data_IF_505549470841
#
_entry.id   IF_505549470841
#
_cell.length_a   1.000
_cell.length_b   1.000
_cell.length_c   1.000
_cell.angle_alpha   90.00
_cell.angle_beta   90.00
_cell.angle_gamma   90.00
#
_symmetry.space_group_name_H-M   'P 1'
#
loop_
_entity.id
_entity.type
_entity.pdbx_description
1 polymer ?
#
# COMPACT_ATOMS: atom_id res chain seq x y z
N UNK A 1 19.71 -14.45 46.14
CA UNK A 1 20.62 -15.65 44.85
C UNK A 1 19.19 -16.17 43.79
N UNK A 2 17.55 -16.78 44.00
CA UNK A 2 17.22 -16.60 43.62
C UNK A 2 16.31 -15.33 42.94
N UNK A 3 16.41 -13.84 43.44
CA UNK A 3 16.37 -13.16 42.72
C UNK A 3 17.13 -12.44 41.66
N UNK A 4 18.39 -13.36 41.91
CA UNK A 4 19.59 -12.36 40.62
C UNK A 4 19.19 -13.22 39.55
N UNK A 5 19.15 -14.60 39.78
CA UNK A 5 18.68 -15.37 38.24
C UNK A 5 17.57 -15.25 37.91
N UNK A 6 16.20 -14.69 38.28
CA UNK A 6 15.03 -14.11 37.75
C UNK A 6 15.85 -12.87 37.14
N UNK A 7 16.57 -11.91 38.13
CA UNK A 7 16.99 -10.85 36.85
C UNK A 7 17.47 -10.75 35.81
N UNK A 8 18.25 -12.05 35.58
CA UNK A 8 19.06 -12.04 34.58
C UNK A 8 18.76 -12.82 33.69
N UNK A 9 17.67 -13.98 33.85
CA UNK A 9 16.35 -14.76 32.94
C UNK A 9 15.50 -13.50 32.40
N UNK A 10 15.05 -12.12 33.32
CA UNK A 10 13.92 -11.17 32.60
C UNK A 10 15.26 -10.27 31.66
N UNK A 11 16.37 -9.99 31.86
CA UNK A 11 17.16 -9.23 31.20
C UNK A 11 17.42 -9.82 29.44
N UNK A 12 17.53 -11.35 30.08
CA UNK A 12 17.91 -12.16 28.65
C UNK A 12 16.46 -11.90 28.00
N UNK A 13 15.42 -12.67 28.44
CA UNK A 13 14.05 -12.34 27.93
C UNK A 13 13.87 -10.80 26.96
N UNK A 14 13.87 -9.35 27.95
CA UNK A 14 14.31 -8.35 27.52
C UNK A 14 15.05 -7.91 26.20
N UNK A 15 16.48 -8.22 26.06
CA UNK A 15 17.12 -8.25 24.87
C UNK A 15 16.89 -9.68 23.45
N UNK A 16 15.94 -10.29 24.26
CA UNK A 16 15.07 -11.59 23.01
C UNK A 16 14.63 -10.63 22.37
N UNK A 17 13.46 -10.18 23.19
CA UNK A 17 12.16 -9.18 22.34
C UNK A 17 12.85 -8.06 21.42
N UNK A 18 14.00 -7.27 21.89
CA UNK A 18 14.62 -6.28 21.09
C UNK A 18 14.85 -7.08 20.16
N UNK A 19 15.85 -8.32 19.94
CA UNK A 19 16.06 -8.46 19.13
C UNK A 19 15.05 -9.07 17.68
N UNK A 20 14.06 -9.68 18.26
CA UNK A 20 12.90 -9.73 17.64
C UNK A 20 12.23 -8.72 16.98
N UNK A 21 11.86 -7.39 17.74
CA UNK A 21 11.45 -6.18 17.00
C UNK A 21 12.28 -5.73 15.77
N UNK A 22 13.89 -5.97 16.45
CA UNK A 22 14.81 -5.44 15.19
C UNK A 22 14.46 -5.90 13.95
N UNK A 23 14.64 -7.16 14.10
CA UNK A 23 14.13 -8.45 12.73
C UNK A 23 13.02 -7.97 12.37
N UNK A 24 11.88 -7.71 12.80
CA UNK A 24 10.44 -6.97 12.23
C UNK A 24 10.91 -5.90 11.31
N UNK A 25 10.96 -5.06 12.53
CA UNK A 25 12.08 -3.40 11.74
C UNK A 25 12.58 -3.67 10.62
N UNK A 26 13.79 -4.79 10.17
CA UNK A 26 14.60 -4.41 9.54
C UNK A 26 13.46 -5.42 7.84
N UNK A 27 12.76 -6.48 8.10
CA UNK A 27 12.10 -6.66 7.08
C UNK A 27 10.55 -6.06 6.56
N UNK A 28 10.39 -4.79 7.64
CA UNK A 28 9.79 -3.53 7.10
C UNK A 28 10.27 -2.78 6.31
N UNK A 29 11.71 -2.41 6.45
CA UNK A 29 12.52 -1.99 6.01
C UNK A 29 12.73 -2.13 4.15
N UNK A 30 13.01 -3.49 3.95
CA UNK A 30 13.11 -4.30 3.31
C UNK A 30 11.72 -3.98 2.39
N UNK A 31 11.04 -4.41 2.91
CA UNK A 31 9.74 -4.57 2.18
C UNK A 31 9.45 -2.68 1.33
N UNK A 32 9.68 -1.71 2.32
CA UNK A 32 9.38 -0.60 1.76
C UNK A 32 10.21 0.05 0.62
N UNK A 33 11.84 -0.91 0.81
CA UNK A 33 13.02 -0.42 -0.37
C UNK A 33 12.18 -1.47 -1.75
N UNK A 34 11.54 -2.32 -1.41
CA UNK A 34 10.98 -3.09 -2.44
C UNK A 34 9.95 -2.29 -3.30
N UNK A 35 9.19 -1.79 -2.46
CA UNK A 35 7.92 -1.15 -2.90
C UNK A 35 8.39 0.33 -3.52
N UNK A 36 9.25 0.89 -3.45
CA UNK A 36 9.68 2.21 -3.96
C UNK A 36 10.42 1.75 -5.19
N UNK A 37 11.11 0.47 -5.29
CA UNK A 37 12.08 0.18 -6.31
C UNK A 37 10.95 -0.40 -7.74
N UNK A 38 9.61 -0.84 -6.82
CA UNK A 38 8.76 -1.16 -7.74
C UNK A 38 8.04 0.12 -8.59
N UNK A 39 7.67 1.35 -7.71
CA UNK A 39 7.20 2.37 -7.77
C UNK A 39 8.16 2.99 -9.35
N UNK A 40 9.73 2.90 -9.10
CA UNK A 40 10.59 3.26 -9.87
C UNK A 40 10.37 2.41 -11.59
N UNK A 41 10.72 1.04 -11.36
CA UNK A 41 10.44 0.59 -12.79
C UNK A 41 9.34 0.44 -13.50
N UNK A 42 7.89 0.63 -12.12
CA UNK A 42 6.13 0.91 -12.87
C UNK A 42 6.00 2.00 -13.83
N UNK A 43 7.05 3.00 -13.57
CA UNK A 43 6.68 4.05 -14.46
C UNK A 43 6.16 4.27 -16.18
N UNK A 44 6.93 2.97 -16.73
CA UNK A 44 6.37 3.32 -18.74
C UNK A 44 4.93 2.72 -17.98
N UNK A 45 4.55 1.67 -17.54
CA UNK A 45 3.91 0.89 -17.05
C UNK A 45 1.96 1.74 -17.06
N UNK A 46 2.86 2.13 -15.92
CA UNK A 46 1.35 3.55 -15.25
C UNK A 46 1.30 4.63 -15.84
N UNK A 47 2.21 4.95 -17.08
CA UNK A 47 2.07 5.83 -18.44
C UNK A 47 1.30 5.17 -19.23
N UNK A 48 1.12 3.75 -19.66
CA UNK A 48 0.26 2.89 -20.68
C UNK A 48 -0.84 3.12 -19.71
N UNK A 49 -0.93 2.38 -18.55
CA UNK A 49 -2.08 2.39 -18.15
C UNK A 49 -2.56 3.96 -18.09
N UNK A 50 -2.52 4.64 -17.49
CA UNK A 50 -3.17 6.14 -17.74
C UNK A 50 -3.67 6.53 -18.94
N UNK A 51 -3.00 6.33 -20.14
CA UNK A 51 -2.90 6.40 -21.57
C UNK A 51 -4.18 5.83 -21.99
N UNK A 52 -4.56 4.70 -21.81
CA UNK A 52 -5.59 3.85 -21.68
C UNK A 52 -6.64 3.90 -21.27
N UNK A 53 -6.90 4.47 -20.04
CA UNK A 53 -8.15 5.25 -19.48
C UNK A 53 -8.50 6.63 -20.01
N UNK A 54 -7.29 7.23 -20.32
CA UNK A 54 -7.96 8.39 -21.51
C UNK A 54 -8.46 8.15 -22.51
N UNK A 55 -8.15 7.33 -23.43
CA UNK A 55 -8.49 6.59 -24.44
C UNK A 55 -9.99 6.04 -24.49
N UNK A 56 -10.16 5.42 -23.41
CA UNK A 56 -11.44 4.87 -22.53
C UNK A 56 -12.22 5.40 -22.17
N UNK A 57 -12.25 6.92 -21.82
CA UNK A 57 -12.87 7.72 -21.04
C UNK A 57 -13.30 8.93 -22.39
N UNK A 58 -12.25 9.44 -23.57
CA UNK A 58 -12.98 9.85 -24.56
C UNK A 58 -13.84 9.43 -25.56
N UNK A 59 -12.91 7.59 -25.73
CA UNK A 59 -14.16 6.98 -26.46
C UNK A 59 -15.48 6.83 -26.04
N UNK A 60 -15.67 6.70 -24.50
CA UNK A 60 -16.79 6.50 -23.93
C UNK A 60 -17.46 8.25 -23.92
N UNK A 61 -16.90 8.78 -23.72
CA UNK A 61 -17.55 10.23 -23.87
C UNK A 61 -18.36 10.44 -25.21
N UNK A 62 -17.65 10.10 -26.16
CA UNK A 62 -17.25 10.06 -27.81
C UNK A 62 -19.45 9.61 -27.74
N UNK A 63 -19.03 7.91 -27.21
CA UNK A 63 -20.27 7.46 -28.15
C UNK A 63 -21.34 7.39 -26.94
N UNK A 64 -21.30 7.96 -25.70
CA UNK A 64 -22.20 8.42 -24.92
C UNK A 64 -22.94 9.61 -26.01
N UNK A 65 -22.73 10.65 -26.98
CA UNK A 65 -23.42 11.45 -27.75
C UNK A 65 -24.40 10.04 -29.36
N UNK A 66 -23.90 8.78 -28.88
CA UNK A 66 -24.90 8.58 -30.23
C UNK A 66 -25.96 7.62 -29.39
N UNK A 67 -27.16 7.80 -29.63
CA UNK A 67 -28.15 7.08 -28.52
C UNK A 67 -28.44 5.83 -30.20
N UNK A 68 -29.15 4.68 -29.39
CA UNK A 68 -29.49 3.42 -30.11
C UNK A 68 -30.60 3.71 -31.09
N UNK A 69 -31.09 4.96 -31.23
CA UNK A 69 -32.24 5.20 -32.23
C UNK A 69 -31.81 5.13 -33.70
N UNK A 70 -30.25 5.49 -33.42
CA UNK A 70 -29.67 5.63 -35.06
C UNK A 70 -29.65 4.20 -35.46
N UNK A 71 -29.49 3.28 -34.83
CA UNK A 71 -29.06 1.66 -35.64
C UNK A 71 -30.53 1.47 -36.33
N UNK A 72 -31.53 2.05 -36.56
CA UNK A 72 -32.66 2.21 -37.36
C UNK A 72 -31.85 1.98 -38.76
N UNK A 73 -30.95 3.05 -38.74
CA UNK A 73 -30.26 3.51 -39.93
C UNK A 73 -29.20 2.43 -40.62
N UNK A 74 -29.00 1.06 -39.86
CA UNK A 74 -28.46 0.13 -40.13
C UNK A 74 -28.97 -0.82 -40.52
N UNK A 75 -29.10 -1.47 -41.75
CA UNK A 75 -29.41 -2.63 -42.98
C UNK A 75 -29.56 -3.75 -41.57
N UNK A 76 -30.84 -4.49 -41.42
CA UNK A 76 -31.21 -4.82 -40.95
C UNK A 76 -31.45 -4.97 -39.13
N UNK A 77 -31.13 -4.16 -38.92
CA UNK A 77 -31.71 -3.62 -37.46
C UNK A 77 -33.24 -2.51 -37.73
N UNK A 78 -34.12 -3.35 -36.31
CA UNK A 78 -35.22 -2.26 -36.38
C UNK A 78 -35.88 -1.77 -35.30
N UNK A 79 -36.44 -1.03 -35.57
CA UNK A 79 -37.59 -0.02 -34.70
C UNK A 79 -37.59 -1.40 -33.54
N UNK A 80 -38.26 -2.29 -33.74
CA UNK A 80 -38.18 -3.73 -32.88
C UNK A 80 -36.58 -3.59 -31.76
N UNK A 81 -35.95 -4.17 -31.94
CA UNK A 81 -34.36 -4.24 -31.55
C UNK A 81 -33.75 -2.96 -30.66
N UNK A 82 -34.51 -1.40 -31.13
CA UNK A 82 -34.38 -0.21 -30.44
C UNK A 82 -35.04 -0.56 -28.92
N UNK A 83 -35.98 -0.96 -29.32
CA UNK A 83 -37.40 -1.14 -27.99
C UNK A 83 -36.67 -2.17 -27.06
N UNK A 84 -36.20 -2.83 -27.96
CA UNK A 84 -35.53 -4.00 -26.36
C UNK A 84 -34.61 -3.57 -26.12
N UNK A 85 -33.16 -2.96 -26.68
CA UNK A 85 -32.46 -2.47 -26.07
C UNK A 85 -32.87 -1.21 -25.45
N UNK A 86 -33.55 -0.40 -25.19
CA UNK A 86 -34.29 0.26 -24.11
C UNK A 86 -34.65 -0.39 -22.81
N UNK A 87 -35.72 -1.47 -23.23
CA UNK A 87 -36.41 -2.25 -22.22
C UNK A 87 -35.12 -3.01 -21.26
N UNK A 88 -33.77 -3.30 -21.81
CA UNK A 88 -32.28 -3.16 -21.22
C UNK A 88 -31.62 -2.37 -20.46
N UNK A 89 -32.01 -1.07 -20.46
CA UNK A 89 -31.43 -0.32 -20.20
C UNK A 89 -30.24 0.62 -21.26
N UNK A 90 -30.49 0.11 -22.30
CA UNK A 90 -29.44 0.33 -23.04
C UNK A 90 -29.73 1.40 -24.30
N UNK A 91 -29.49 2.68 -23.88
CA UNK A 91 -29.78 3.44 -24.22
C UNK A 91 -28.77 4.71 -25.34
N UNK A 92 -27.42 4.39 -25.50
CA UNK A 92 -26.49 4.91 -26.14
C UNK A 92 -25.66 3.80 -26.64
N UNK A 93 -24.73 4.16 -27.30
CA UNK A 93 -23.69 3.15 -28.21
C UNK A 93 -22.70 2.82 -26.98
N UNK A 94 -22.11 3.97 -26.08
CA UNK A 94 -21.48 3.43 -25.28
C UNK A 94 -21.82 2.28 -23.80
N UNK A 95 -23.46 2.19 -23.98
CA UNK A 95 -23.64 1.12 -22.88
C UNK A 95 -24.09 -0.46 -23.86
N UNK A 96 -23.98 -0.02 -25.48
CA UNK A 96 -23.86 -1.47 -26.10
C UNK A 96 -22.56 -2.03 -25.96
N UNK A 97 -22.27 -2.56 -25.05
CA UNK A 97 -20.77 -3.87 -24.83
C UNK A 97 -21.21 -4.41 -25.52
N UNK A 98 -20.18 -5.44 -26.29
CA UNK A 98 -20.31 -6.90 -26.46
C UNK A 98 -21.35 -7.67 -25.72
N UNK A 99 -20.69 -7.96 -24.37
CA UNK A 99 -21.43 -8.38 -22.95
C UNK A 99 -23.04 -8.20 -22.87
N UNK A 100 -22.95 -6.77 -22.45
CA UNK A 100 -24.47 -6.17 -22.41
C UNK A 100 -25.24 -6.82 -24.03
N UNK A 101 -25.32 -6.72 -25.01
CA UNK A 101 -25.39 -7.58 -26.64
C UNK A 101 -26.03 -8.61 -26.25
N UNK A 102 -25.51 -9.67 -25.67
CA UNK A 102 -25.59 -10.99 -25.14
C UNK A 102 -26.52 -11.35 -24.39
N UNK A 103 -26.83 -9.94 -23.50
CA UNK A 103 -27.98 -10.24 -22.17
C UNK A 103 -28.94 -9.92 -22.71
N UNK A 104 -29.35 -8.82 -23.78
CA UNK A 104 -30.49 -9.09 -24.46
C UNK A 104 -31.62 -9.87 -24.70
N UNK A 105 -32.86 -10.02 -24.01
CA UNK A 105 -34.05 -11.35 -24.71
C UNK A 105 -34.22 -10.83 -25.95
N UNK A 106 -34.47 -11.70 -26.71
CA UNK A 106 -34.62 -12.08 -27.99
C UNK A 106 -34.48 -10.95 -28.84
N UNK A 107 -33.12 -11.30 -29.04
CA UNK A 107 -32.34 -10.36 -29.99
C UNK A 107 -31.83 -11.83 -30.97
N UNK A 108 -31.57 -12.00 -32.09
CA UNK A 108 -31.32 -13.19 -32.95
C UNK A 108 -29.66 -12.39 -32.74
N UNK A 109 -29.02 -13.72 -33.51
CA UNK A 109 -27.24 -13.32 -33.20
C UNK A 109 -26.82 -12.45 -34.60
N UNK A 110 -27.60 -12.50 -35.58
CA UNK A 110 -27.46 -11.83 -36.73
C UNK A 110 -27.40 -10.52 -36.43
N UNK A 111 -28.16 -9.96 -35.58
CA UNK A 111 -28.77 -8.52 -35.22
C UNK A 111 -27.99 -8.19 -34.09
N UNK A 112 -27.81 -8.98 -33.33
CA UNK A 112 -26.32 -8.89 -32.18
C UNK A 112 -25.13 -8.33 -32.98
N UNK A 113 -24.34 -9.20 -33.84
CA UNK A 113 -23.60 -9.07 -34.55
C UNK A 113 -23.43 -7.90 -35.68
N UNK A 114 -24.21 -7.36 -35.77
CA UNK A 114 -24.76 -5.92 -36.66
C UNK A 114 -24.79 -5.04 -35.67
N UNK A 115 -25.02 -4.90 -34.07
CA UNK A 115 -25.12 -3.96 -32.96
C UNK A 115 -23.29 -3.81 -32.93
N UNK A 116 -22.65 -5.04 -32.47
CA UNK A 116 -21.05 -4.91 -32.68
C UNK A 116 -20.49 -4.44 -33.59
N UNK A 117 -21.25 -4.39 -34.78
CA UNK A 117 -20.56 -3.28 -35.80
C UNK A 117 -21.03 -2.34 -36.09
N UNK A 118 -22.03 -2.19 -35.57
CA UNK A 118 -22.13 -0.85 -35.69
C UNK A 118 -22.11 0.24 -34.56
N UNK A 119 -21.47 -0.31 -33.40
CA UNK A 119 -20.52 0.25 -32.27
C UNK A 119 -19.02 -0.02 -32.64
N UNK A 120 -18.13 -1.11 -33.43
CA UNK A 120 -17.06 -1.17 -33.81
C UNK A 120 -16.88 0.21 -34.81
N UNK A 121 -17.58 0.44 -35.76
CA UNK A 121 -17.98 1.68 -36.59
C UNK A 121 -17.77 2.80 -36.02
N UNK A 122 -18.60 3.27 -35.40
CA UNK A 122 -18.38 4.46 -34.25
C UNK A 122 -17.11 4.98 -33.21
N UNK A 123 -16.77 3.40 -33.12
CA UNK A 123 -15.32 3.44 -32.17
C UNK A 123 -14.23 3.57 -33.45
N UNK A 124 -13.91 3.16 -34.72
CA UNK A 124 -13.20 3.35 -36.04
C UNK A 124 -13.34 5.13 -36.03
N UNK A 125 -14.56 5.47 -36.43
CA UNK A 125 -14.78 6.65 -36.50
C UNK A 125 -14.21 7.61 -35.86
N UNK A 126 -13.66 7.56 -34.54
CA UNK A 126 -13.54 8.28 -33.42
C UNK A 126 -11.82 7.74 -33.14
N UNK A 127 -11.40 7.01 -33.75
CA UNK A 127 -10.31 6.55 -33.43
C UNK A 127 -8.92 7.72 -33.87
N UNK A 128 -9.18 8.45 -34.61
CA UNK A 128 -8.39 9.53 -34.86
C UNK A 128 -8.63 11.19 -33.96
N UNK A 129 -9.47 10.60 -32.80
CA UNK A 129 -9.60 12.16 -32.14
C UNK A 129 -9.43 11.38 -30.89
N UNK A 130 -8.98 10.28 -30.52
CA UNK A 130 -8.48 9.84 -29.02
C UNK A 130 -6.92 10.12 -29.15
N UNK A 131 -6.66 10.38 -28.00
CA UNK A 131 -5.14 11.28 -28.37
C UNK A 131 -4.19 9.66 -28.12
N UNK A 132 -3.26 9.82 -28.87
CA UNK A 132 -2.30 8.72 -28.94
C UNK A 132 -0.93 8.91 -27.14
N UNK A 133 -1.23 9.80 -26.75
CA UNK A 133 0.01 10.27 -26.29
C UNK A 133 -1.14 10.75 -24.87
N UNK A 134 0.10 11.25 -23.61
CA UNK A 134 -0.69 11.44 -22.84
C UNK A 134 0.12 12.87 -22.59
N UNK A 135 -0.74 14.18 -22.41
CA UNK A 135 -0.64 15.62 -22.45
C UNK A 135 0.55 16.07 -21.34
N UNK A 136 1.49 16.82 -22.28
CA UNK A 136 2.51 17.11 -21.12
C UNK A 136 2.26 17.14 -19.85
N UNK A 137 1.18 18.46 -19.59
CA UNK A 137 0.34 18.76 -18.14
C UNK A 137 -0.07 17.13 -17.47
N UNK A 138 -0.63 16.10 -17.92
CA UNK A 138 -1.10 15.17 -17.27
C UNK A 138 0.60 14.20 -17.08
N UNK A 139 1.32 14.29 -17.81
CA UNK A 139 2.90 13.66 -17.64
C UNK A 139 3.20 14.25 -16.46
N UNK A 140 3.62 15.22 -16.55
CA UNK A 140 4.24 16.25 -15.06
C UNK A 140 3.40 15.90 -14.06
N UNK A 141 2.07 15.80 -13.83
CA UNK A 141 0.93 15.42 -13.16
C UNK A 141 1.70 13.72 -12.44
N UNK A 142 1.43 13.09 -13.58
CA UNK A 142 2.20 11.54 -13.25
C UNK A 142 3.32 11.78 -12.54
N UNK A 143 4.30 12.37 -12.93
CA UNK A 143 6.03 12.34 -12.68
C UNK A 143 5.95 13.11 -11.07
N UNK A 144 5.19 13.90 -10.98
CA UNK A 144 5.36 14.30 -9.49
C UNK A 144 4.32 13.84 -8.64
N UNK A 145 3.16 12.80 -9.16
CA UNK A 145 2.52 12.10 -8.05
C UNK A 145 3.58 11.10 -7.47
N UNK A 146 4.26 10.31 -8.75
CA UNK A 146 5.31 9.49 -7.90
C UNK A 146 6.73 9.52 -7.33
N UNK A 147 7.28 10.71 -7.93
CA UNK A 147 8.34 11.59 -7.10
C UNK A 147 7.77 11.52 -5.40
N UNK A 148 6.44 12.23 -5.24
CA UNK A 148 6.40 12.44 -3.55
C UNK A 148 5.59 11.14 -3.02
N UNK A 149 5.48 10.21 -4.27
CA UNK A 149 4.84 8.92 -3.17
C UNK A 149 6.33 8.17 -2.91
N UNK A 150 7.50 8.44 -3.36
CA UNK A 150 8.63 7.63 -3.82
C UNK A 150 9.26 8.64 -2.04
N UNK A 151 8.90 9.75 -2.24
CA UNK A 151 9.65 10.78 -0.70
C UNK A 151 9.42 9.95 0.34
N UNK A 152 7.66 9.83 0.37
CA UNK A 152 6.98 8.81 1.28
C UNK A 152 7.34 8.13 1.90
N UNK A 153 7.91 7.22 0.68
CA UNK A 153 8.39 5.83 1.51
C UNK A 153 9.56 6.10 1.80
N UNK A 154 10.46 7.19 1.67
CA UNK A 154 11.73 7.24 1.80
C UNK A 154 11.83 7.80 3.25
N UNK A 155 11.31 8.71 3.63
CA UNK A 155 10.38 9.09 4.79
C UNK A 155 10.26 8.11 5.67
N UNK A 156 9.47 7.24 5.39
CA UNK A 156 9.08 5.76 5.93
C UNK A 156 10.55 5.22 6.96
N UNK A 157 10.88 4.91 5.80
CA UNK A 157 12.16 4.23 5.79
C UNK A 157 13.17 4.85 6.75
N UNK A 158 13.13 6.10 6.49
CA UNK A 158 13.88 6.63 7.65
C UNK A 158 13.46 6.74 8.82
N UNK A 159 12.26 6.93 9.26
CA UNK A 159 12.03 6.61 10.78
C UNK A 159 11.84 5.40 11.22
N UNK A 160 11.51 4.50 10.00
CA UNK A 160 11.88 3.14 10.42
C UNK A 160 13.56 2.61 11.15
N UNK A 161 14.20 3.08 10.51
CA UNK A 161 15.66 3.27 10.63
C UNK A 161 16.21 3.66 12.23
N UNK A 162 15.85 4.91 12.28
CA UNK A 162 15.46 5.73 13.44
C UNK A 162 15.20 4.68 14.47
N UNK A 163 13.86 4.06 14.46
CA UNK A 163 13.30 3.00 15.45
C UNK A 163 14.52 1.75 15.64
N UNK A 164 14.89 1.36 14.63
CA UNK A 164 15.97 0.19 15.11
C UNK A 164 17.26 0.46 15.55
N UNK A 165 17.83 1.91 14.98
CA UNK A 165 18.77 2.47 16.06
C UNK A 165 18.52 2.46 17.37
N UNK A 166 17.19 2.79 17.78
CA UNK A 166 16.95 3.36 18.99
C UNK A 166 17.23 2.12 19.95
N UNK A 167 15.74 0.90 19.15
CA UNK A 167 15.77 -0.60 19.67
C UNK A 167 17.48 -0.99 19.76
N UNK A 168 18.66 -0.93 18.79
CA UNK A 168 19.92 -1.49 19.01
C UNK A 168 20.68 -1.00 20.46
N UNK A 169 20.22 0.71 20.92
CA UNK A 169 20.64 1.34 22.37
C UNK A 169 20.31 0.51 23.11
N UNK A 170 19.12 -0.02 23.17
CA UNK A 170 18.38 -0.31 24.36
C UNK A 170 19.41 -1.44 24.76
N UNK A 171 19.34 -2.06 23.47
CA UNK A 171 19.23 -3.88 23.46
C UNK A 171 20.75 -3.85 24.04
N UNK A 172 22.08 -3.20 23.81
CA UNK A 172 23.25 -3.12 24.04
C UNK A 172 23.68 -2.44 25.46
N UNK A 173 22.66 -1.51 26.00
CA UNK A 173 22.69 -1.14 27.17
C UNK A 173 22.00 -2.80 28.14
N UNK A 174 20.76 -3.33 27.91
CA UNK A 174 21.23 -4.61 28.46
C UNK A 174 21.95 -5.78 28.68
N UNK A 175 22.32 -5.74 27.40
CA UNK A 175 23.56 -6.58 27.60
C UNK A 175 24.50 -6.33 28.03
N UNK A 176 25.35 -4.71 28.16
CA UNK A 176 26.30 -4.17 29.05
C UNK A 176 25.77 -4.60 30.56
N UNK A 177 24.31 -4.46 30.92
CA UNK A 177 24.26 -4.90 32.31
C UNK A 177 23.89 -6.30 32.64
N UNK A 178 23.76 -6.99 31.68
CA UNK A 178 24.25 -8.75 31.81
C UNK A 178 25.15 -9.24 31.99
N UNK A 179 26.88 -8.59 31.19
CA UNK A 179 27.95 -8.45 31.59
C UNK A 179 28.45 -8.10 32.94
N UNK A 180 27.62 -7.18 33.16
CA UNK A 180 28.26 -6.52 34.70
C UNK A 180 27.65 -7.59 35.80
N UNK A 181 26.95 -8.53 35.50
CA UNK A 181 26.13 -8.96 36.08
C UNK A 181 27.07 -10.63 36.82
N UNK A 182 27.84 -10.58 37.78
CA UNK A 182 28.13 -11.74 38.28
C UNK A 182 27.62 -13.39 37.55
N UNK A 183 29.04 -14.35 36.80
CA UNK A 183 28.65 -15.09 36.02
C UNK A 183 27.93 -16.15 37.52
N UNK A 184 26.27 -16.32 36.90
CA UNK A 184 25.96 -17.47 37.84
C UNK A 184 26.04 -19.12 38.03
N UNK A 185 27.52 -19.30 37.38
CA UNK A 185 27.63 -20.71 36.35
C UNK A 185 27.53 -22.06 37.83
N UNK A 186 26.97 -23.03 37.61
CA UNK A 186 26.64 -23.68 38.48
C UNK A 186 27.99 -24.37 39.20
N UNK A 187 29.11 -24.48 38.37
CA UNK A 187 30.48 -24.73 38.89
C UNK A 187 31.24 -23.44 40.08
N UNK A 188 30.84 -22.47 40.03
CA UNK A 188 31.11 -21.00 40.80
C UNK A 188 30.12 -21.26 41.90
N UNK A 189 28.62 -21.71 41.98
CA UNK A 189 27.89 -21.94 42.77
C UNK A 189 28.49 -23.57 43.80
N UNK A 190 28.91 -24.28 43.37
CA UNK A 190 29.39 -25.46 44.12
C UNK A 190 30.76 -25.01 44.84
N UNK A 191 32.04 -24.40 44.39
CA UNK A 191 33.01 -23.83 44.93
C UNK A 191 32.16 -22.68 46.29
N UNK A 192 31.25 -22.20 46.01
CA UNK A 192 30.86 -21.23 47.16
C UNK A 192 30.26 -21.80 48.13
N UNK A 193 29.22 -23.32 47.79
CA UNK A 193 29.10 -24.18 48.71
C UNK A 193 30.11 -24.58 50.00
N UNK A 194 31.21 -25.04 48.78
CA UNK A 194 32.31 -25.83 49.59
C UNK A 194 33.23 -24.26 50.21
N UNK A 195 32.78 -23.51 50.45
CA UNK A 195 33.76 -22.33 51.08
C UNK A 195 34.85 -22.17 50.22
N UNK A 196 35.21 -22.80 48.98
CA UNK A 196 36.65 -21.92 48.42
C UNK A 196 36.21 -20.88 47.40
N UNK A 197 35.21 -20.32 47.24
CA UNK A 197 35.40 -18.78 46.66
C UNK A 197 34.08 -18.03 48.33
N UNK A 198 34.74 -16.87 47.95
CA UNK A 198 34.32 -15.88 48.81
C UNK A 198 32.86 -15.09 47.86
N UNK A 199 31.39 -14.95 48.49
CA UNK A 199 30.58 -14.10 47.59
C UNK A 199 31.36 -12.78 47.32
N UNK A 200 31.15 -12.52 45.96
CA UNK A 200 31.11 -10.93 45.75
C UNK A 200 30.20 -10.30 46.43
N UNK A 201 31.18 -9.50 47.10
CA UNK A 201 30.19 -8.61 48.17
C UNK A 201 29.33 -7.72 47.04
N UNK A 202 27.87 -7.38 48.16
CA UNK A 202 27.02 -6.75 47.55
C UNK A 202 27.11 -5.63 47.43
N UNK A 203 27.95 -5.08 46.34
CA UNK A 203 28.69 -3.66 45.67
C UNK A 203 26.95 -3.43 45.13
N UNK A 204 26.34 -1.92 46.15
CA UNK A 204 26.28 -1.18 45.86
C UNK A 204 24.53 -1.61 44.67
N UNK A 205 23.49 -1.36 45.64
CA UNK A 205 22.25 -1.27 44.34
C UNK A 205 22.49 0.05 43.11
N UNK A 206 21.69 -0.91 42.20
CA UNK A 206 21.53 -0.06 40.52
C UNK A 206 21.17 1.73 41.23
N UNK A 207 21.70 1.93 40.77
CA UNK A 207 21.93 3.84 40.85
C UNK A 207 20.02 3.66 40.51
N UNK A 208 19.23 4.51 41.18
CA UNK A 208 18.16 4.86 41.15
C UNK A 208 17.72 5.26 39.77
N UNK A 209 16.41 4.73 39.17
CA UNK A 209 16.33 4.82 38.01
C UNK A 209 16.20 6.05 37.87
N UNK A 210 17.00 6.88 36.92
CA UNK A 210 16.58 8.36 36.43
C UNK A 210 15.33 8.77 36.20
N UNK A 211 14.90 9.79 36.41
CA UNK A 211 13.35 9.69 36.21
C UNK A 211 12.93 10.43 34.80
N UNK A 212 12.42 9.81 34.30
CA UNK A 212 11.89 9.47 33.14
C UNK A 212 11.90 11.28 32.75
N UNK A 213 12.32 11.33 31.88
CA UNK A 213 12.28 13.26 30.98
C UNK A 213 10.69 12.45 30.91
N UNK A 214 9.84 13.90 31.39
CA UNK A 214 8.48 14.23 31.57
C UNK A 214 7.66 13.58 30.09
N UNK A 215 6.57 12.83 31.03
CA UNK A 215 5.21 12.85 30.40
C UNK A 215 4.94 14.44 30.16
N UNK A 216 5.24 14.82 28.82
CA UNK A 216 4.59 15.82 27.94
C UNK A 216 3.06 15.74 27.82
N UNK A 217 2.60 16.26 28.31
CA UNK A 217 0.92 16.53 28.41
C UNK A 217 0.29 16.47 27.26
N UNK A 218 -0.34 15.57 26.68
CA UNK A 218 -1.04 14.67 25.76
C UNK A 218 -2.38 15.95 25.50
N UNK A 219 -1.52 17.41 25.17
CA UNK A 219 -2.74 18.42 24.48
C UNK A 219 -2.39 18.80 23.25
N UNK A 220 -1.55 18.35 22.70
CA UNK A 220 -1.53 18.43 21.18
C UNK A 220 -1.60 17.59 20.24
N UNK A 221 -2.95 16.84 20.20
CA UNK A 221 -3.25 15.75 18.92
C UNK A 221 -3.59 16.73 18.21
N UNK A 222 -2.63 16.79 17.12
CA UNK A 222 -3.39 17.45 15.63
C UNK A 222 -4.11 16.49 14.75
N UNK A 223 -5.32 17.00 14.24
CA UNK A 223 -6.72 16.38 14.36
C UNK A 223 -5.94 14.68 13.24
N UNK A 224 -6.48 13.48 13.68
CA UNK A 224 -6.12 12.55 13.01
C UNK A 224 -6.57 12.89 11.43
N UNK A 225 -5.83 13.16 10.44
CA UNK A 225 -6.14 13.13 9.06
C UNK A 225 -7.41 12.08 8.77
N UNK A 226 -8.82 12.19 8.48
CA UNK A 226 -9.72 11.13 8.12
C UNK A 226 -9.57 10.27 6.53
N UNK A 227 -9.75 9.09 6.93
CA UNK A 227 -9.22 8.14 6.43
C UNK A 227 -9.29 8.31 4.99
N UNK A 228 -8.10 8.61 3.93
CA UNK A 228 -8.43 8.40 2.75
C UNK A 228 -8.69 7.79 2.09
N UNK A 229 -9.58 7.64 1.36
CA UNK A 229 -10.80 6.62 0.50
C UNK A 229 -9.49 6.28 -0.22
N UNK A 230 -8.77 4.97 -0.02
CA UNK A 230 -7.63 4.46 -0.72
C UNK A 230 -7.88 3.99 -2.12
N UNK A 231 -9.26 3.35 -2.48
CA UNK A 231 -10.22 3.73 -3.42
C UNK A 231 -10.57 4.09 -4.60
N UNK A 232 -10.29 5.53 -4.29
CA UNK A 232 -10.50 6.52 -5.51
C UNK A 232 -9.36 6.19 -5.95
N UNK A 233 -9.34 6.54 -7.35
CA UNK A 233 -7.94 7.15 -8.11
C UNK A 233 -7.75 8.30 -7.69
N UNK A 234 -6.14 8.56 -7.53
CA UNK A 234 -5.42 9.88 -6.84
C UNK A 234 -5.59 10.73 -8.11
N UNK A 235 -6.21 11.03 -9.23
CA UNK A 235 -6.78 12.22 -9.92
C UNK A 235 -8.08 12.88 -9.71
N UNK A 236 -8.53 12.15 -9.24
CA UNK A 236 -10.44 12.11 -8.33
C UNK A 236 -9.59 13.19 -7.19
N UNK A 237 -8.38 13.31 -6.38
CA UNK A 237 -8.13 13.74 -5.16
C UNK A 237 -7.72 15.35 -5.02
N UNK A 238 -7.87 15.54 -6.61
CA UNK A 238 -6.88 16.84 -6.69
C UNK A 238 -7.87 17.57 -7.40
#
# INVERSE_FOLDING_TARGET
RLSLVRRRRRLEQEADRFASTIRELKREVESLQEKREELRTSMAERRQERLQEIQEKALDDRLKHHFVEEVRGVEGLTHKHVVRLKAANLRTASEVTPEAVEDVRRISDRARARLKMWRAALEEKYADEIPDALSPAQERRLQRYIEHRIDDLDDQIGRTREKIQTQRTERERIEKRLDEMPDLSVGRYVRYLLRLDTLPDRTEGPPAPSPRPGAASSADRAPVPEPVDEDRPWWERA
#
